data_IF_149322156477
#
_entry.id   IF_149322156477
#
_cell.length_a   1.000
_cell.length_b   1.000
_cell.length_c   1.000
_cell.angle_alpha   90.00
_cell.angle_beta   90.00
_cell.angle_gamma   90.00
#
_symmetry.space_group_name_H-M   'P 1'
#
loop_
_entity.id
_entity.type
_entity.pdbx_description
1 polymer ?
#
# COMPACT_ATOMS: atom_id res chain seq x y z
N UNK A 1 -29.04 -20.67 -12.29
CA UNK A 1 -28.58 -20.85 -10.59
C UNK A 1 -28.30 -21.57 -11.08
N UNK A 2 -26.62 -21.79 -11.67
CA UNK A 2 -25.77 -23.07 -11.35
C UNK A 2 -25.60 -23.97 -10.29
N UNK A 3 -26.19 -24.76 -9.96
CA UNK A 3 -26.40 -25.68 -8.51
C UNK A 3 -25.26 -25.67 -8.24
N UNK A 4 -24.77 -25.76 -6.77
CA UNK A 4 -23.51 -25.56 -6.09
C UNK A 4 -22.78 -27.21 -6.75
N UNK A 5 -23.43 -28.18 -6.55
CA UNK A 5 -23.72 -29.54 -6.94
C UNK A 5 -22.76 -29.55 -8.50
N UNK A 6 -22.81 -29.02 -9.54
CA UNK A 6 -22.21 -28.66 -10.70
C UNK A 6 -20.53 -28.33 -10.46
N UNK A 7 -20.62 -27.53 -9.53
CA UNK A 7 -19.05 -26.75 -9.68
C UNK A 7 -18.37 -27.92 -8.65
N UNK A 8 -19.14 -28.12 -7.86
CA UNK A 8 -18.28 -29.39 -6.82
C UNK A 8 -17.75 -30.62 -7.52
N UNK A 9 -18.40 -30.92 -8.51
CA UNK A 9 -17.60 -31.79 -9.98
C UNK A 9 -16.25 -31.97 -10.07
N UNK A 10 -15.73 -30.75 -9.89
CA UNK A 10 -14.59 -30.03 -10.23
C UNK A 10 -13.38 -29.67 -9.28
N UNK A 11 -14.34 -29.28 -8.22
CA UNK A 11 -13.49 -28.91 -6.96
C UNK A 11 -14.29 -29.63 -5.90
N UNK A 12 -14.15 -30.17 -4.88
CA UNK A 12 -14.52 -30.57 -3.22
C UNK A 12 -15.42 -29.07 -2.34
N UNK A 13 -14.51 -27.96 -2.49
CA UNK A 13 -14.53 -26.90 -1.86
C UNK A 13 -14.99 -25.70 -2.69
N UNK A 14 -15.41 -25.10 -3.70
CA UNK A 14 -15.45 -24.30 -4.94
C UNK A 14 -16.12 -22.85 -3.70
N UNK A 15 -15.02 -21.73 -4.13
CA UNK A 15 -15.26 -20.15 -3.78
C UNK A 15 -16.10 -19.77 -4.58
N UNK A 16 -17.31 -18.66 -4.18
CA UNK A 16 -18.12 -18.50 -5.19
C UNK A 16 -17.69 -16.53 -4.65
N UNK A 17 -17.81 -16.01 -5.97
CA UNK A 17 -17.96 -14.44 -5.93
C UNK A 17 -19.07 -14.15 -6.79
N UNK A 18 -19.30 -12.65 -6.17
CA UNK A 18 -20.32 -11.83 -6.39
C UNK A 18 -19.70 -10.63 -6.93
N UNK A 19 -19.62 -9.95 -7.70
CA UNK A 19 -19.44 -8.73 -7.90
C UNK A 19 -20.71 -7.69 -8.37
N UNK A 20 -21.51 -6.54 -7.71
CA UNK A 20 -22.22 -5.69 -7.69
C UNK A 20 -21.33 -4.77 -8.58
N UNK A 21 -21.06 -4.42 -9.77
CA UNK A 21 -21.29 -3.51 -10.90
C UNK A 21 -22.43 -2.17 -10.62
N UNK A 22 -23.17 -2.50 -10.32
CA UNK A 22 -24.33 -0.76 -10.04
C UNK A 22 -24.38 -0.59 -8.54
N UNK A 23 -23.73 -1.08 -7.43
CA UNK A 23 -23.69 -0.18 -6.62
C UNK A 23 -24.18 0.95 -6.16
N UNK A 24 -25.50 1.22 -6.29
CA UNK A 24 -25.71 2.71 -6.44
C UNK A 24 -26.32 3.08 -4.79
N UNK A 25 -25.08 3.06 -4.11
CA UNK A 25 -25.16 3.70 -2.28
C UNK A 25 -24.73 4.74 -2.12
N UNK A 26 -25.20 5.76 -1.45
CA UNK A 26 -24.20 7.13 -1.75
C UNK A 26 -23.41 7.20 -0.99
N UNK A 27 -23.31 5.74 0.13
CA UNK A 27 -21.88 5.60 0.84
C UNK A 27 -20.82 4.16 0.70
N UNK A 28 -20.79 4.25 -0.85
CA UNK A 28 -20.10 2.75 -1.05
C UNK A 28 -18.70 3.07 -1.84
N UNK A 29 -18.54 4.48 -1.82
CA UNK A 29 -16.93 4.76 -2.00
C UNK A 29 -15.68 4.15 -1.11
N UNK A 30 -16.27 3.58 -0.10
CA UNK A 30 -15.26 2.98 0.52
C UNK A 30 -15.03 1.55 0.65
N UNK A 31 -15.99 0.66 0.45
CA UNK A 31 -15.82 -0.77 0.34
C UNK A 31 -16.25 -1.33 -1.64
N UNK A 32 -14.93 -2.28 -1.63
CA UNK A 32 -15.16 -2.97 -2.45
C UNK A 32 -16.33 -3.58 -2.98
N UNK A 33 -17.29 -3.49 -4.13
CA UNK A 33 -18.30 -4.27 -4.03
C UNK A 33 -18.58 -5.61 -4.66
N UNK A 34 -17.27 -6.61 -3.59
CA UNK A 34 -17.55 -7.76 -3.99
C UNK A 34 -17.75 -8.54 -2.49
N UNK A 35 -18.68 -9.91 -2.68
CA UNK A 35 -18.75 -10.47 -1.37
C UNK A 35 -18.33 -12.03 -2.15
N UNK A 36 -17.82 -12.71 -1.00
CA UNK A 36 -16.93 -13.85 -1.05
C UNK A 36 -17.74 -14.85 0.09
N UNK A 37 -18.13 -16.35 -1.26
CA UNK A 37 -19.16 -17.18 -0.27
C UNK A 37 -18.02 -18.48 -0.41
N UNK A 38 -18.17 -19.69 0.68
CA UNK A 38 -17.44 -20.39 1.00
C UNK A 38 -18.64 -21.96 0.72
N UNK A 39 -18.37 -22.53 -0.05
CA UNK A 39 -18.99 -24.28 0.61
C UNK A 39 -19.09 -24.69 1.85
N UNK A 40 -20.22 -24.84 2.55
CA UNK A 40 -20.08 -25.43 3.89
C UNK A 40 -21.36 -26.39 3.56
N UNK A 41 -20.90 -27.48 4.36
CA UNK A 41 -22.04 -28.67 4.82
C UNK A 41 -22.84 -28.22 6.44
N UNK A 42 -23.91 -27.75 6.07
CA UNK A 42 -24.84 -27.80 6.87
C UNK A 42 -26.18 -28.84 6.86
N UNK A 43 -26.82 -29.21 8.37
CA UNK A 43 -27.41 -30.04 8.47
C UNK A 43 -28.96 -29.02 8.59
N UNK A 44 -29.51 -28.88 7.55
CA UNK A 44 -31.03 -28.37 7.59
C UNK A 44 -31.81 -29.10 7.37
N UNK A 45 -33.25 -28.94 8.74
CA UNK A 45 -34.12 -30.47 8.78
C UNK A 45 -33.67 -31.91 8.93
N UNK A 46 -32.15 -32.00 9.40
CA UNK A 46 -31.75 -33.71 9.51
C UNK A 46 -31.24 -33.66 8.29
N UNK A 47 -31.30 -32.79 7.43
CA UNK A 47 -30.73 -33.13 6.16
C UNK A 47 -29.43 -32.79 5.69
N UNK A 48 -28.14 -33.31 5.57
CA UNK A 48 -27.13 -32.52 5.02
C UNK A 48 -27.08 -32.32 3.32
N UNK A 49 -27.00 -30.64 3.73
CA UNK A 49 -26.98 -29.80 2.77
C UNK A 49 -25.89 -28.87 2.14
N UNK A 50 -25.55 -29.08 1.01
CA UNK A 50 -24.00 -28.02 1.10
C UNK A 50 -24.89 -26.33 0.68
N UNK A 51 -24.56 -25.34 1.19
CA UNK A 51 -24.66 -24.18 0.81
C UNK A 51 -23.62 -23.06 0.80
N UNK A 52 -23.65 -22.00 0.24
CA UNK A 52 -22.83 -20.63 0.27
C UNK A 52 -23.02 -20.56 1.36
N UNK A 53 -22.02 -20.38 2.71
CA UNK A 53 -21.75 -18.97 3.55
C UNK A 53 -20.91 -18.37 3.26
N UNK A 54 -21.16 -16.82 3.82
CA UNK A 54 -20.68 -15.39 3.65
C UNK A 54 -19.58 -15.61 4.18
N UNK A 55 -17.94 -15.57 3.30
CA UNK A 55 -17.00 -15.64 3.83
C UNK A 55 -15.87 -14.24 3.88
N UNK A 56 -15.29 -14.02 5.36
CA UNK A 56 -14.71 -12.73 5.17
C UNK A 56 -13.32 -12.89 4.25
N UNK A 57 -12.99 -11.67 3.64
CA UNK A 57 -12.22 -11.33 2.88
C UNK A 57 -11.03 -10.59 2.97
N UNK A 58 -10.05 -11.16 2.75
CA UNK A 58 -8.73 -9.80 2.92
C UNK A 58 -8.00 -9.29 1.37
N UNK A 59 -7.81 -8.39 1.09
CA UNK A 59 -7.16 -7.95 -0.18
C UNK A 59 -5.49 -8.35 0.19
N UNK A 60 -4.89 -8.97 -0.46
CA UNK A 60 -3.51 -9.46 -0.12
C UNK A 60 -2.97 -9.24 -1.40
N UNK A 61 -1.82 -8.55 -1.42
CA UNK A 61 -0.65 -7.53 -2.67
C UNK A 61 0.33 -7.84 -2.64
N UNK A 62 1.48 -8.61 -3.64
CA UNK A 62 2.56 -8.60 -3.25
C UNK A 62 3.45 -7.39 -3.56
N UNK A 63 4.14 -6.77 -3.38
CA UNK A 63 5.20 -5.89 -3.51
C UNK A 63 5.08 -6.07 -5.04
N UNK A 64 5.85 -6.22 -6.30
CA UNK A 64 5.32 -5.92 -7.41
C UNK A 64 4.15 -6.24 -7.67
N UNK A 65 3.07 -6.48 -7.27
CA UNK A 65 1.24 -6.32 -8.16
C UNK A 65 1.64 -5.00 -7.43
N UNK A 66 1.50 -4.83 -6.05
CA UNK A 66 1.40 -3.36 -5.57
C UNK A 66 1.66 -2.13 -6.44
N UNK A 67 3.19 -2.19 -7.03
CA UNK A 67 4.03 -1.18 -7.35
C UNK A 67 3.10 -1.29 -9.33
N UNK A 68 2.86 -2.61 -8.91
CA UNK A 68 1.58 -2.28 -11.20
C UNK A 68 0.39 -1.93 -10.81
N UNK A 69 -0.26 -2.29 -9.57
CA UNK A 69 -1.30 -1.66 -9.42
C UNK A 69 -1.45 0.02 -8.82
N UNK A 70 -0.20 0.17 -8.19
CA UNK A 70 -0.34 1.77 -8.30
C UNK A 70 0.31 2.38 -9.19
N UNK A 71 1.13 1.54 -10.41
CA UNK A 71 1.28 2.59 -11.98
C UNK A 71 -0.22 2.42 -12.18
N UNK A 72 -0.88 1.31 -12.67
CA UNK A 72 -2.22 1.80 -13.59
C UNK A 72 -3.73 2.36 -12.75
N UNK A 73 -3.41 2.28 -11.41
CA UNK A 73 -4.28 3.35 -10.37
C UNK A 73 -3.83 4.88 -10.99
N UNK A 74 -2.78 5.15 -11.09
CA UNK A 74 -2.31 6.63 -11.87
C UNK A 74 -2.37 6.71 -13.09
N UNK A 75 -2.11 6.11 -13.96
CA UNK A 75 -2.26 6.32 -15.33
C UNK A 75 -3.50 7.46 -15.38
N UNK A 76 -3.18 8.85 -15.12
CA UNK A 76 -3.49 9.51 -15.94
C UNK A 76 -2.36 9.99 -17.71
N UNK A 77 -2.96 10.25 -18.68
CA UNK A 77 -2.48 10.16 -19.88
C UNK A 77 -0.57 10.73 -19.77
N UNK A 78 -0.35 10.04 -20.18
CA UNK A 78 0.86 9.66 -19.88
C UNK A 78 1.94 10.83 -19.83
N UNK A 79 2.12 11.42 -18.95
CA UNK A 79 2.84 12.83 -18.47
C UNK A 79 4.13 13.13 -17.84
N UNK A 80 5.29 12.74 -18.96
CA UNK A 80 6.45 12.83 -18.49
C UNK A 80 7.61 12.78 -18.07
N UNK A 81 8.58 12.15 -18.67
CA UNK A 81 9.81 11.32 -18.05
C UNK A 81 10.54 12.09 -17.36
N UNK A 82 10.55 13.48 -17.03
CA UNK A 82 10.54 14.40 -16.06
C UNK A 82 10.62 14.46 -14.79
N UNK A 83 9.31 13.80 -14.70
CA UNK A 83 9.00 13.36 -13.23
C UNK A 83 9.83 12.87 -12.28
N UNK A 84 9.99 13.63 -11.57
CA UNK A 84 10.48 12.85 -10.12
C UNK A 84 10.07 11.38 -9.81
N UNK A 85 10.25 10.65 -8.96
CA UNK A 85 10.03 9.28 -8.86
C UNK A 85 9.49 9.39 -7.27
N UNK A 86 10.49 10.39 -6.82
CA UNK A 86 10.34 10.89 -4.97
C UNK A 86 8.61 11.30 -4.97
N UNK A 87 8.16 12.32 -6.12
CA UNK A 87 7.12 13.15 -5.94
C UNK A 87 5.42 11.82 -5.87
N UNK A 88 5.39 10.95 -6.74
CA UNK A 88 4.56 9.96 -6.63
C UNK A 88 4.39 9.37 -4.94
N UNK A 89 5.60 9.18 -4.87
CA UNK A 89 5.99 7.96 -3.17
C UNK A 89 5.54 9.06 -1.68
N UNK A 90 6.35 10.05 -2.09
CA UNK A 90 5.32 11.22 -0.96
C UNK A 90 4.04 11.08 -1.33
N UNK A 91 3.58 11.21 -2.48
CA UNK A 91 1.94 11.53 -2.28
C UNK A 91 1.41 10.09 -1.89
N UNK A 92 1.78 8.89 -2.25
CA UNK A 92 1.69 7.96 -1.29
C UNK A 92 1.36 7.81 0.22
N UNK A 93 2.79 8.25 0.74
CA UNK A 93 2.65 8.02 2.19
C UNK A 93 2.04 9.41 2.90
N UNK A 94 1.92 10.50 2.35
CA UNK A 94 0.86 11.44 2.72
C UNK A 94 -0.62 11.32 2.67
N UNK A 95 -1.12 10.46 1.51
CA UNK A 95 -2.73 9.85 1.30
C UNK A 95 -2.73 9.00 2.41
N UNK A 96 -1.80 8.43 2.70
CA UNK A 96 -1.78 7.21 3.45
C UNK A 96 -1.64 7.44 5.34
N UNK A 97 -1.32 8.50 5.52
CA UNK A 97 -1.31 8.99 6.85
C UNK A 97 -2.41 10.02 7.00
N UNK A 98 -2.97 10.47 5.69
CA UNK A 98 -4.32 11.43 6.23
C UNK A 98 -5.65 10.18 5.81
N UNK A 99 -5.47 9.19 5.78
CA UNK A 99 -6.06 8.10 5.59
C UNK A 99 -6.55 7.94 7.20
N UNK A 100 -5.17 7.21 7.58
CA UNK A 100 -4.85 7.10 9.18
C UNK A 100 -5.80 8.07 10.16
N UNK A 101 -5.49 9.75 9.73
CA UNK A 101 -6.00 10.62 10.45
C UNK A 101 -7.54 10.82 10.51
N UNK A 102 -7.93 10.64 9.43
CA UNK A 102 -9.22 10.52 9.49
C UNK A 102 -10.21 9.69 9.96
N UNK A 103 -9.49 7.89 10.17
CA UNK A 103 -9.82 6.69 11.21
C UNK A 103 -9.81 7.38 12.89
N UNK A 104 -8.92 8.09 12.74
CA UNK A 104 -8.41 8.11 14.31
C UNK A 104 -9.19 9.51 14.96
N UNK A 105 -9.49 10.49 13.73
CA UNK A 105 -10.79 11.74 14.07
C UNK A 105 -12.45 10.44 14.56
N UNK A 106 -12.45 9.66 13.33
CA UNK A 106 -13.93 9.18 13.68
C UNK A 106 -13.87 8.24 14.82
N UNK A 107 -12.93 7.91 15.06
CA UNK A 107 -12.88 7.65 16.85
C UNK A 107 -12.79 8.45 17.85
N UNK A 108 -12.25 9.51 17.62
CA UNK A 108 -12.20 10.54 18.76
C UNK A 108 -13.57 10.99 18.85
N UNK A 109 -14.48 11.33 17.97
CA UNK A 109 -15.80 12.04 17.50
C UNK A 109 -16.90 11.07 18.11
N UNK A 110 -16.49 9.43 17.82
CA UNK A 110 -17.32 8.76 18.58
C UNK A 110 -17.45 8.48 19.85
N UNK A 111 -15.75 8.89 20.41
CA UNK A 111 -15.99 8.70 22.51
C UNK A 111 -16.19 9.85 23.05
N UNK A 112 -15.92 11.25 22.51
CA UNK A 112 -16.94 12.01 22.75
C UNK A 112 -18.58 12.04 22.70
N UNK A 113 -18.99 11.35 21.67
CA UNK A 113 -20.92 11.27 21.83
C UNK A 113 -21.07 10.41 22.48
N UNK A 114 -20.37 9.60 22.93
CA UNK A 114 -20.87 8.20 23.83
C UNK A 114 -20.20 9.35 25.42
N UNK A 115 -19.38 10.17 25.64
CA UNK A 115 -19.49 11.22 26.69
C UNK A 115 -20.58 11.83 27.50
N UNK A 116 -21.09 12.49 25.72
CA UNK A 116 -21.98 13.59 25.71
C UNK A 116 -23.63 12.61 26.16
N UNK A 117 -23.47 11.36 25.92
CA UNK A 117 -24.41 10.52 26.15
C UNK A 117 -25.87 10.14 24.85
N UNK A 118 -24.74 11.08 24.04
CA UNK A 118 -25.60 11.24 22.38
C UNK A 118 -25.36 9.49 21.69
N UNK A 119 -24.70 8.98 21.94
CA UNK A 119 -24.37 7.68 21.45
C UNK A 119 -24.85 6.36 23.19
N UNK A 120 -25.14 4.95 22.36
CA UNK A 120 -25.28 4.09 23.42
C UNK A 120 -23.88 3.65 23.99
N UNK A 121 -23.70 3.13 25.41
CA UNK A 121 -22.03 3.06 26.10
C UNK A 121 -21.85 1.81 25.99
N UNK A 122 -21.30 1.05 24.87
CA UNK A 122 -20.73 -0.09 24.45
C UNK A 122 -19.89 -0.28 25.21
N UNK A 123 -19.45 -1.15 26.05
CA UNK A 123 -17.89 -1.57 27.17
C UNK A 123 -17.10 -2.47 26.40
N UNK A 124 -17.33 -3.33 25.42
CA UNK A 124 -16.69 -4.23 24.79
C UNK A 124 -15.63 -2.92 23.43
N UNK A 125 -16.43 -1.88 22.91
CA UNK A 125 -15.53 -1.18 21.87
C UNK A 125 -14.69 -0.61 22.54
N UNK A 126 -15.02 0.26 23.83
CA UNK A 126 -14.18 0.77 24.99
C UNK A 126 -12.94 0.14 25.58
N UNK A 127 -13.28 -1.08 25.46
CA UNK A 127 -11.88 -2.36 25.89
C UNK A 127 -11.06 -2.15 24.62
N UNK A 128 -11.81 -2.49 23.38
CA UNK A 128 -10.75 -2.72 22.01
C UNK A 128 -9.61 -1.27 21.90
N UNK A 129 -10.67 -0.15 22.14
CA UNK A 129 -10.04 1.14 21.90
C UNK A 129 -9.01 1.18 22.96
N UNK A 130 -8.48 0.81 24.18
CA UNK A 130 -8.32 1.60 24.89
C UNK A 130 -6.98 -0.17 24.96
N UNK A 131 -7.09 -0.59 24.32
CA UNK A 131 -6.21 -1.90 24.46
C UNK A 131 -5.34 -1.45 22.74
N UNK A 132 -5.92 -0.67 21.93
CA UNK A 132 -4.87 -0.27 20.97
C UNK A 132 -4.35 0.93 21.30
N UNK A 133 -4.73 1.70 22.27
CA UNK A 133 -4.39 3.13 22.94
C UNK A 133 -2.91 2.53 23.49
N UNK A 134 -3.03 1.57 24.48
CA UNK A 134 -2.29 0.67 24.91
C UNK A 134 -1.09 -0.13 24.37
N UNK A 135 -1.22 -0.16 23.02
CA UNK A 135 -0.47 -1.33 22.34
C UNK A 135 0.40 0.10 21.60
N UNK A 136 0.41 1.49 22.46
CA UNK A 136 1.27 2.34 21.60
C UNK A 136 2.12 2.79 22.78
N UNK A 137 3.46 3.05 22.41
CA UNK A 137 4.39 2.90 20.94
C UNK A 137 4.05 1.36 20.32
N UNK A 138 4.06 1.24 19.71
CA UNK A 138 4.10 -0.24 18.43
C UNK A 138 5.16 -1.10 18.53
N UNK A 139 6.25 -0.48 18.73
CA UNK A 139 8.11 -1.25 19.43
C UNK A 139 8.91 -0.33 19.86
N UNK A 140 9.20 -0.45 20.91
CA UNK A 140 10.35 -0.22 21.65
C UNK A 140 10.76 -1.27 22.90
N UNK A 141 12.00 -1.96 21.81
CA UNK A 141 13.25 -2.31 22.23
C UNK A 141 14.15 -2.38 21.87
N UNK A 142 15.54 -2.51 22.75
CA UNK A 142 16.68 -2.29 22.77
C UNK A 142 17.34 -2.76 20.96
N UNK A 143 16.76 -3.85 21.06
CA UNK A 143 17.20 -4.57 19.94
C UNK A 143 16.56 -3.99 18.60
N UNK A 144 15.47 -3.14 18.25
CA UNK A 144 14.83 -2.72 17.67
C UNK A 144 15.74 -1.45 17.02
N UNK A 145 16.08 -0.65 18.52
CA UNK A 145 16.40 0.66 18.17
C UNK A 145 17.83 0.52 17.69
N UNK A 146 19.25 -0.62 18.17
CA UNK A 146 20.43 -1.35 17.56
C UNK A 146 20.00 -1.42 16.24
N UNK A 147 19.26 -2.24 15.36
CA UNK A 147 18.83 -2.77 14.10
C UNK A 147 18.81 -1.18 13.18
N UNK A 148 17.47 -0.74 13.87
CA UNK A 148 17.45 0.63 13.18
C UNK A 148 18.47 1.74 12.60
N UNK A 149 19.03 1.68 14.20
CA UNK A 149 20.20 2.62 14.03
C UNK A 149 21.41 2.09 12.67
N UNK A 150 21.63 0.74 13.00
CA UNK A 150 22.54 0.25 12.27
C UNK A 150 22.02 0.49 10.57
N UNK A 151 21.10 -0.09 10.31
CA UNK A 151 20.27 -0.13 8.79
C UNK A 151 20.29 1.51 8.47
N UNK A 152 20.07 2.24 9.06
CA UNK A 152 19.99 3.75 9.01
C UNK A 152 21.25 4.12 8.44
N UNK A 153 22.47 3.96 9.13
CA UNK A 153 23.65 3.69 9.09
C UNK A 153 24.35 3.41 7.87
N UNK A 154 23.82 2.51 7.54
CA UNK A 154 23.82 1.31 5.86
C UNK A 154 23.79 2.17 4.99
N UNK A 155 22.57 2.40 5.30
CA UNK A 155 21.52 3.71 3.79
C UNK A 155 22.35 5.00 3.73
N UNK A 156 22.71 5.50 4.66
CA UNK A 156 23.84 6.43 4.71
C UNK A 156 24.94 6.41 4.09
N UNK A 157 25.53 5.50 4.16
CA UNK A 157 26.73 5.20 3.59
C UNK A 157 26.60 4.86 2.37
N UNK A 158 25.07 4.37 1.86
CA UNK A 158 25.82 3.62 0.34
C UNK A 158 25.13 4.91 -0.20
N UNK A 159 24.57 5.68 0.26
CA UNK A 159 23.81 7.08 -0.11
C UNK A 159 25.16 8.14 -0.46
N UNK A 160 26.05 8.22 0.16
CA UNK A 160 27.28 9.10 0.68
C UNK A 160 28.26 8.24 -1.05
N UNK A 161 28.47 7.13 -0.88
CA UNK A 161 29.34 6.56 -2.15
C UNK A 161 28.63 7.02 -2.77
N UNK A 162 27.13 6.09 -3.08
CA UNK A 162 26.59 6.51 -4.92
C UNK A 162 26.46 8.00 -5.10
N UNK A 163 26.84 8.63 -4.29
CA UNK A 163 26.68 10.38 -4.68
C UNK A 163 28.19 10.89 -5.18
N UNK A 164 29.36 10.14 -4.64
CA UNK A 164 30.83 10.01 -4.67
C UNK A 164 31.20 9.84 -5.89
N UNK A 165 30.30 8.67 -6.17
CA UNK A 165 30.68 7.81 -7.70
C UNK A 165 29.86 8.61 -8.74
N UNK A 166 28.74 9.22 -8.40
CA UNK A 166 28.08 10.17 -9.29
C UNK A 166 29.10 11.29 -10.07
N UNK A 167 29.43 12.25 -8.54
CA UNK A 167 30.49 12.92 -8.56
C UNK A 167 32.21 12.91 -9.57
N UNK A 168 32.37 11.45 -9.45
CA UNK A 168 33.68 11.13 -9.76
C UNK A 168 33.30 10.82 -11.73
N UNK A 169 32.31 10.37 -12.01
CA UNK A 169 31.56 10.43 -13.01
C UNK A 169 31.49 11.27 -14.33
N UNK A 170 30.97 12.40 -13.44
CA UNK A 170 30.34 13.86 -13.57
C UNK A 170 32.33 14.52 -13.97
N UNK A 171 32.93 14.40 -13.18
CA UNK A 171 33.89 15.03 -13.36
C UNK A 171 35.09 14.41 -14.24
N UNK A 172 34.84 13.18 -14.47
CA UNK A 172 35.37 12.70 -15.58
C UNK A 172 34.54 13.09 -17.18
N UNK A 173 33.61 13.52 -16.94
CA UNK A 173 32.77 13.97 -18.45
C UNK A 173 33.26 14.74 -18.27
N UNK A 174 33.54 16.05 -17.58
CA UNK A 174 33.69 17.07 -17.78
C UNK A 174 35.07 17.42 -18.74
N UNK A 175 36.23 16.48 -17.92
CA UNK A 175 38.10 16.41 -18.19
C UNK A 175 37.62 15.78 -19.81
N UNK A 176 37.00 14.91 -20.02
CA UNK A 176 36.54 14.64 -21.32
C UNK A 176 36.16 15.42 -22.30
N UNK A 177 35.32 16.21 -21.99
CA UNK A 177 34.95 17.42 -22.86
C UNK A 177 36.13 18.93 -22.92
N UNK A 178 36.90 18.89 -21.92
CA UNK A 178 38.10 19.50 -21.85
C UNK A 178 39.40 19.26 -22.44
N UNK A 179 39.32 17.95 -22.54
CA UNK A 179 40.33 17.44 -23.53
C UNK A 179 40.48 17.41 -24.95
N UNK A 180 38.78 17.34 -24.79
CA UNK A 180 38.28 17.39 -26.60
C UNK A 180 38.47 18.67 -27.72
N UNK A 181 37.79 19.79 -26.19
CA UNK A 181 38.38 21.29 -26.50
C UNK A 181 39.20 21.84 -26.89
N UNK A 182 40.13 21.20 -26.10
CA UNK A 182 41.89 21.89 -26.12
C UNK A 182 42.69 20.85 -27.50
N UNK A 183 42.01 19.80 -27.71
CA UNK A 183 43.04 18.98 -28.82
C UNK A 183 42.60 19.79 -30.20
N UNK A 184 40.89 20.56 -30.20
CA UNK A 184 40.74 21.32 -31.51
C UNK A 184 40.96 22.90 -31.40
N UNK A 185 41.56 23.32 -30.18
CA UNK A 185 42.09 24.42 -30.52
C UNK A 185 43.39 24.61 -30.79
N UNK A 186 44.39 23.37 -30.45
CA UNK A 186 45.61 23.30 -31.15
C UNK A 186 45.65 23.36 -32.75
N UNK A 187 45.18 22.05 -33.20
CA UNK A 187 44.78 22.28 -34.66
C UNK A 187 44.35 23.25 -35.62
N UNK A 188 43.65 24.50 -34.90
CA UNK A 188 43.59 26.01 -35.40
C UNK A 188 44.89 27.05 -35.30
N UNK A 189 45.66 26.52 -34.23
CA UNK A 189 46.89 27.40 -34.37
C UNK A 189 48.07 26.80 -34.89
N UNK A 190 47.82 25.39 -35.97
CA UNK A 190 49.45 25.03 -36.66
C UNK A 190 48.97 25.39 -37.86
N UNK A 191 48.16 25.63 -38.63
CA UNK A 191 47.30 26.29 -39.94
C UNK A 191 47.24 27.56 -40.46
N UNK A 192 48.06 28.49 -39.69
CA UNK A 192 48.74 29.68 -40.30
C UNK A 192 50.45 29.99 -39.78
#
# INVERSE_FOLDING_TARGET
MLSLLQVMEFNESPLFMILDPESKGPSTKKKLPISLFESELHMLNGVPKMIFVKAPFKIDTSETEGIAIDHISKIAPIGDASKSTLHPYLGNVRDAVKMLDRQVDVLLRFLQAMKNAEAPLDHNLLRHISSICNQLPAMKSEHFDASFTQEYSDALLVSYLATLTKGATNANTVVDRFATTQERGHQRGTLL
#
